data_IF_206317207898
#
_entry.id   IF_206317207898
#
_cell.length_a   1.000
_cell.length_b   1.000
_cell.length_c   1.000
_cell.angle_alpha   90.00
_cell.angle_beta   90.00
_cell.angle_gamma   90.00
#
_symmetry.space_group_name_H-M   'P 1'
#
loop_
_entity.id
_entity.type
_entity.pdbx_description
1 polymer ?
#
# COMPACT_ATOMS: atom_id res chain seq x y z
N UNK A 1 8.58 -0.40 2.87
CA UNK A 1 9.47 -0.04 2.15
C UNK A 1 9.82 -1.56 1.36
N UNK A 2 10.47 -2.17 2.31
CA UNK A 2 10.84 -3.68 1.55
C UNK A 2 9.88 -4.40 1.30
N UNK A 3 8.79 -4.72 1.43
CA UNK A 3 7.53 -4.95 0.35
C UNK A 3 7.07 -3.68 -0.83
N UNK A 4 7.30 -2.95 -1.07
CA UNK A 4 7.22 -2.75 -2.16
C UNK A 4 8.38 -2.56 -2.84
N UNK A 5 9.41 -3.20 -2.56
CA UNK A 5 10.27 -3.64 -3.17
C UNK A 5 10.62 -5.25 -3.86
N UNK A 6 9.77 -5.80 -2.74
CA UNK A 6 9.27 -7.24 -3.14
C UNK A 6 8.33 -7.00 -4.02
N UNK A 7 7.23 -6.25 -4.24
CA UNK A 7 6.02 -6.14 -4.83
C UNK A 7 6.19 -6.09 -6.32
N UNK A 8 7.05 -4.57 -6.64
CA UNK A 8 6.88 -3.60 -7.75
C UNK A 8 8.65 -4.33 -8.15
N UNK A 9 9.27 -5.10 -7.85
CA UNK A 9 10.80 -5.79 -7.90
C UNK A 9 9.83 -7.83 -8.77
N UNK A 10 10.70 -8.88 -7.81
CA UNK A 10 10.40 -10.06 -8.07
C UNK A 10 8.87 -10.71 -8.60
N UNK A 11 8.09 -10.06 -7.84
CA UNK A 11 6.55 -10.71 -8.09
C UNK A 11 5.67 -10.04 -9.04
N UNK A 12 5.47 -8.87 -8.95
CA UNK A 12 4.56 -8.01 -10.02
C UNK A 12 5.53 -6.90 -10.71
N UNK A 13 6.51 -6.57 -10.61
CA UNK A 13 7.58 -5.68 -11.23
C UNK A 13 7.44 -5.50 -12.72
N UNK A 14 7.21 -6.94 -13.91
CA UNK A 14 7.22 -6.64 -15.06
C UNK A 14 5.73 -6.43 -15.85
N UNK A 15 4.52 -6.87 -15.03
CA UNK A 15 3.26 -6.43 -15.06
C UNK A 15 3.14 -5.43 -14.74
N UNK A 16 3.93 -4.63 -13.83
CA UNK A 16 3.46 -3.39 -13.11
C UNK A 16 4.28 -2.17 -14.29
N UNK A 17 5.56 -2.26 -14.95
CA UNK A 17 5.97 -1.76 -15.99
C UNK A 17 5.38 -1.89 -16.92
N UNK A 18 4.85 -3.00 -17.55
CA UNK A 18 3.59 -2.89 -18.81
C UNK A 18 2.66 -2.12 -18.49
N UNK A 19 1.92 -2.70 -17.36
CA UNK A 19 0.68 -2.01 -17.71
C UNK A 19 0.73 -0.62 -16.89
N UNK A 20 1.77 0.35 -16.57
CA UNK A 20 1.84 1.48 -16.50
C UNK A 20 2.83 1.65 -17.59
N UNK A 21 2.99 1.50 -18.19
CA UNK A 21 4.10 2.00 -19.75
C UNK A 21 5.02 2.21 -19.53
N UNK A 22 6.40 1.93 -17.59
CA UNK A 22 7.11 2.53 -17.96
C UNK A 22 7.98 1.42 -17.96
N UNK A 23 9.64 2.34 -18.83
CA UNK A 23 10.69 1.52 -19.62
C UNK A 23 11.52 1.74 -18.91
N UNK A 24 12.53 0.69 -18.76
CA UNK A 24 13.46 0.86 -18.03
C UNK A 24 14.89 1.52 -18.02
N UNK A 25 14.81 2.15 -19.12
CA UNK A 25 15.09 3.46 -19.51
C UNK A 25 15.05 4.87 -18.61
N UNK A 26 13.69 4.75 -18.41
CA UNK A 26 12.38 5.56 -17.59
C UNK A 26 13.24 5.68 -16.19
N UNK A 27 12.49 4.24 -15.87
CA UNK A 27 13.27 4.27 -14.14
C UNK A 27 14.42 4.43 -13.88
N UNK A 28 15.67 4.33 -15.41
CA UNK A 28 17.33 4.66 -15.01
C UNK A 28 17.51 6.40 -14.79
N UNK A 29 16.11 7.15 -16.01
CA UNK A 29 16.56 8.58 -15.58
C UNK A 29 15.88 9.06 -14.42
N UNK A 30 15.09 8.21 -13.78
CA UNK A 30 14.47 8.49 -12.32
C UNK A 30 15.07 8.50 -11.11
N UNK A 31 16.32 7.70 -11.01
CA UNK A 31 17.39 7.55 -10.69
C UNK A 31 17.66 8.70 -9.42
N UNK A 32 17.95 9.32 -9.69
CA UNK A 32 18.34 10.86 -9.43
C UNK A 32 17.13 10.77 -8.39
N UNK A 33 15.94 10.92 -8.71
CA UNK A 33 14.59 11.47 -7.39
C UNK A 33 14.46 10.19 -7.16
N UNK A 34 14.69 8.88 -7.33
CA UNK A 34 14.25 8.00 -6.16
C UNK A 34 14.60 7.78 -5.29
N UNK A 35 15.40 8.66 -4.24
CA UNK A 35 15.54 8.65 -3.02
C UNK A 35 14.50 9.57 -2.10
N UNK A 36 14.04 10.77 -2.54
CA UNK A 36 13.05 11.70 -2.42
C UNK A 36 12.38 11.03 -2.77
N UNK A 37 11.73 10.24 -3.31
CA UNK A 37 10.30 9.51 -3.67
C UNK A 37 10.50 8.28 -2.70
N UNK A 38 11.23 7.57 -1.78
CA UNK A 38 11.22 6.63 -1.36
C UNK A 38 11.26 7.72 0.53
N UNK A 39 11.95 9.25 0.52
CA UNK A 39 11.41 9.02 1.52
C UNK A 39 10.19 10.24 2.18
N UNK A 40 9.11 11.07 0.84
CA UNK A 40 8.03 11.13 0.71
C UNK A 40 7.49 9.68 1.04
N UNK A 41 7.78 8.55 0.32
CA UNK A 41 6.73 7.32 0.58
C UNK A 41 6.77 6.58 2.03
N UNK A 42 7.91 7.06 2.77
CA UNK A 42 8.20 6.62 3.60
C UNK A 42 7.39 7.25 5.12
N UNK A 43 7.50 8.27 4.74
CA UNK A 43 6.93 9.36 5.78
C UNK A 43 5.25 9.50 5.49
N UNK A 44 4.59 9.13 4.32
CA UNK A 44 3.09 8.54 4.30
C UNK A 44 2.80 7.35 5.17
N UNK A 45 3.89 6.57 5.05
CA UNK A 45 3.25 5.06 5.44
C UNK A 45 3.78 5.16 7.07
N UNK A 46 4.98 5.79 7.26
CA UNK A 46 4.77 6.28 8.99
C UNK A 46 2.96 7.14 9.81
N UNK A 47 2.65 7.91 8.89
CA UNK A 47 1.22 8.44 9.20
C UNK A 47 0.16 7.50 8.46
N UNK A 48 0.12 6.61 7.91
CA UNK A 48 -0.52 5.30 7.53
C UNK A 48 -0.57 4.85 8.77
N UNK A 49 0.71 4.09 9.62
CA UNK A 49 1.27 3.63 10.43
C UNK A 49 0.27 4.00 11.91
N UNK A 50 0.90 5.84 11.78
CA UNK A 50 0.19 6.05 13.14
C UNK A 50 -1.52 6.15 13.31
N UNK A 51 -2.09 6.32 12.48
CA UNK A 51 -3.62 6.54 12.55
C UNK A 51 -4.29 5.16 12.42
N UNK A 52 -3.81 3.96 11.77
CA UNK A 52 -4.08 2.56 12.01
C UNK A 52 -4.01 2.16 13.65
N UNK A 53 -3.18 2.83 14.33
CA UNK A 53 -3.07 2.54 15.78
C UNK A 53 -3.62 3.27 16.49
N UNK A 54 -4.01 4.65 16.14
CA UNK A 54 -5.29 5.08 16.88
C UNK A 54 -6.46 4.41 16.37
N UNK A 55 -6.63 4.13 15.50
CA UNK A 55 -7.82 3.24 15.57
C UNK A 55 -8.10 1.90 16.12
N UNK A 56 -6.78 1.29 16.02
CA UNK A 56 -6.80 -0.07 16.91
C UNK A 56 -6.84 0.46 18.30
N UNK A 57 -5.86 1.26 19.39
CA UNK A 57 -6.95 2.09 20.64
C UNK A 57 -8.49 2.08 20.47
N UNK A 58 -8.41 2.73 19.71
CA UNK A 58 -9.93 3.73 20.11
C UNK A 58 -11.02 2.51 19.58
N UNK A 59 -10.89 0.99 18.68
CA UNK A 59 -11.90 -0.45 19.21
C UNK A 59 -11.51 -1.15 19.95
N UNK A 60 -10.06 -1.05 20.71
CA UNK A 60 -9.95 -1.98 21.54
C UNK A 60 -9.15 -3.18 20.71
N UNK A 61 -8.60 -2.92 19.53
CA UNK A 61 -8.41 -4.41 18.86
C UNK A 61 -7.31 -4.68 19.13
N UNK A 62 -6.80 -5.19 20.18
CA UNK A 62 -5.65 -5.96 20.60
C UNK A 62 -5.55 -7.50 20.49
N UNK A 63 -6.24 -7.85 19.28
CA UNK A 63 -5.97 -9.24 18.62
C UNK A 63 -5.67 -9.03 17.35
N UNK A 64 -4.66 -10.11 16.92
CA UNK A 64 -4.62 -9.79 15.38
C UNK A 64 -5.73 -10.19 14.60
N UNK A 65 -6.53 -10.83 14.84
CA UNK A 65 -7.81 -11.35 14.70
C UNK A 65 -8.74 -9.89 13.88
N UNK A 66 -8.83 -9.25 15.17
CA UNK A 66 -9.17 -7.95 15.42
C UNK A 66 -9.01 -6.94 14.76
N UNK A 67 -7.53 -7.03 14.41
CA UNK A 67 -6.60 -5.91 13.38
C UNK A 67 -6.58 -6.61 12.16
N UNK A 68 -6.41 -7.67 11.76
CA UNK A 68 -6.58 -7.86 10.83
C UNK A 68 -8.16 -7.44 10.03
N UNK A 69 -9.72 -7.52 10.63
CA UNK A 69 -10.88 -7.72 10.02
C UNK A 69 -10.95 -6.01 9.87
N UNK A 70 -9.96 -4.90 10.89
CA UNK A 70 -10.24 -3.56 11.13
C UNK A 70 -9.36 -3.40 9.91
N UNK A 71 -8.12 -3.71 9.52
CA UNK A 71 -7.52 -3.23 8.10
C UNK A 71 -8.20 -3.27 6.98
N UNK A 72 -8.85 -4.61 7.21
CA UNK A 72 -9.42 -5.39 5.74
C UNK A 72 -10.45 -4.19 5.61
N UNK A 73 -11.60 -3.98 6.66
CA UNK A 73 -12.77 -2.46 6.58
C UNK A 73 -11.79 -1.14 6.33
N UNK A 74 -10.97 -0.74 6.71
CA UNK A 74 -10.60 0.21 6.06
C UNK A 74 -10.40 0.39 4.66
N UNK A 75 -9.36 -0.97 4.33
CA UNK A 75 -8.78 -1.46 3.24
C UNK A 75 -10.41 -1.24 2.20
N UNK A 76 -11.29 -2.05 2.46
CA UNK A 76 -12.25 -1.80 1.54
C UNK A 76 -13.06 -0.43 1.16
N UNK A 77 -13.56 0.14 2.55
CA UNK A 77 -13.89 1.07 2.88
C UNK A 77 -13.33 2.37 2.15
N UNK A 78 -11.84 2.29 2.08
CA UNK A 78 -11.64 3.58 1.70
C UNK A 78 -10.24 3.50 0.52
N UNK A 79 -9.57 2.04 0.17
CA UNK A 79 -8.45 2.30 -0.84
C UNK A 79 -9.28 1.47 -1.84
N UNK A 80 -10.02 0.24 -1.47
CA UNK A 80 -10.71 -0.28 -3.16
C UNK A 80 -11.45 0.86 -3.84
N UNK A 81 -12.54 1.52 -3.22
CA UNK A 81 -13.68 2.50 -3.02
C UNK A 81 -12.91 3.69 -4.05
N UNK A 82 -11.96 4.34 -3.21
CA UNK A 82 -11.41 5.37 -3.69
C UNK A 82 -10.19 5.33 -4.94
N UNK A 83 -9.88 4.19 -4.80
CA UNK A 83 -9.08 3.69 -6.34
C UNK A 83 -10.01 3.01 -7.31
N UNK A 84 -11.22 3.12 -7.28
CA UNK A 84 -11.80 2.57 -8.14
C UNK A 84 -12.59 3.46 -8.98
N UNK A 85 -12.95 5.07 -8.80
CA UNK A 85 -13.11 6.32 -9.35
C UNK A 85 -11.93 6.10 -10.48
N UNK A 86 -10.69 6.46 -10.59
CA UNK A 86 -9.88 6.29 -12.18
C UNK A 86 -9.95 4.82 -12.85
N UNK A 87 -10.66 3.78 -12.52
CA UNK A 87 -10.63 3.09 -13.26
C UNK A 87 -11.81 2.97 -13.91
N UNK A 88 -12.87 3.70 -13.29
CA UNK A 88 -14.50 3.86 -14.13
C UNK A 88 -14.21 4.67 -15.15
N UNK A 89 -13.31 6.06 -14.56
CA UNK A 89 -13.71 7.20 -15.19
C UNK A 89 -12.38 7.64 -15.86
N UNK A 90 -11.24 7.31 -15.66
CA UNK A 90 -10.19 7.58 -16.12
C UNK A 90 -9.74 6.09 -17.10
N UNK A 91 -9.90 5.60 -17.24
CA UNK A 91 -10.35 4.50 -17.95
C UNK A 91 -9.02 3.68 -17.86
N UNK A 92 -8.03 4.43 -16.54
CA UNK A 92 -7.27 3.31 -16.25
C UNK A 92 -7.05 1.74 -15.80
N UNK A 93 -5.61 1.21 -16.38
CA UNK A 93 -5.38 0.06 -16.96
C UNK A 93 -5.80 -0.73 -15.07
N UNK A 94 -6.53 -1.82 -15.62
CA UNK A 94 -7.12 -2.45 -14.09
C UNK A 94 -6.05 -3.60 -13.67
N UNK A 95 -5.35 -3.83 -14.32
CA UNK A 95 -3.74 -4.60 -14.05
C UNK A 95 -3.62 -3.10 -13.04
N UNK A 96 -3.10 -2.22 -13.32
CA UNK A 96 -2.15 -1.28 -12.40
C UNK A 96 -3.23 -1.11 -10.76
N UNK A 97 -4.69 -0.82 -10.95
CA UNK A 97 -5.77 -1.24 -10.35
C UNK A 97 -5.20 -2.62 -8.95
N UNK A 98 -5.54 -3.49 -9.24
CA UNK A 98 -5.16 -4.47 -8.74
C UNK A 98 -4.16 -4.47 -7.87
N UNK A 99 -3.03 -4.60 -8.46
CA UNK A 99 -1.41 -3.93 -8.12
C UNK A 99 -1.55 -3.43 -7.26
N UNK A 100 -2.30 -2.15 -7.13
CA UNK A 100 -1.77 -1.64 -6.47
C UNK A 100 -2.75 -1.46 -4.81
N UNK A 101 -3.94 -2.08 -5.24
CA UNK A 101 -4.63 -2.28 -3.74
C UNK A 101 -4.25 -3.81 -3.25
N UNK A 102 -4.13 -4.39 -3.99
CA UNK A 102 -3.67 -5.38 -3.11
C UNK A 102 -2.47 -5.29 -2.45
N UNK A 103 -1.41 -4.64 -2.96
CA UNK A 103 -0.29 -3.86 -2.40
C UNK A 103 -0.44 -3.87 -1.13
N UNK A 104 -1.68 -2.09 -1.17
CA UNK A 104 -2.18 -1.31 -0.12
C UNK A 104 -2.70 -2.55 1.14
N UNK A 105 -3.47 -3.68 0.39
CA UNK A 105 -4.05 -4.63 1.86
C UNK A 105 -2.96 -5.59 2.55
N UNK A 106 -2.20 -5.77 1.45
CA UNK A 106 -0.86 -6.42 2.47
C UNK A 106 -0.42 -5.39 3.29
N UNK A 107 -0.14 -4.40 3.02
CA UNK A 107 1.11 -3.63 3.18
C UNK A 107 0.18 -3.43 4.74
N UNK A 108 -1.35 -2.86 4.91
CA UNK A 108 -2.30 -2.71 5.63
C UNK A 108 -2.46 -3.57 6.88
N UNK A 109 -2.14 -4.85 6.40
CA UNK A 109 -2.46 -6.22 7.12
C UNK A 109 -0.62 -6.28 7.92
N UNK A 110 -0.14 -6.47 7.81
CA UNK A 110 1.24 -6.33 7.97
C UNK A 110 1.61 -5.25 8.98
N UNK A 111 1.09 -3.74 8.82
CA UNK A 111 1.10 -2.55 10.04
C UNK A 111 0.54 -3.03 10.75
N UNK A 112 -1.08 -3.69 10.63
CA UNK A 112 -1.98 -3.71 12.27
C UNK A 112 -1.26 -4.54 12.79
N UNK A 113 -1.02 -5.77 12.01
CA UNK A 113 -0.64 -6.87 12.87
C UNK A 113 0.62 -6.55 13.76
N UNK A 114 1.36 -5.81 13.21
CA UNK A 114 2.48 -5.44 14.18
C UNK A 114 2.50 -4.67 15.37
N UNK A 115 1.08 -3.89 14.78
CA UNK A 115 0.61 -2.92 15.96
C UNK A 115 0.00 -3.66 17.37
N UNK A 116 -0.68 -4.07 16.45
CA UNK A 116 -1.75 -5.06 17.62
C UNK A 116 -0.73 -6.27 18.46
N UNK A 117 0.17 -6.51 18.09
CA UNK A 117 1.09 -7.51 19.22
C UNK A 117 1.90 -6.72 20.00
N UNK A 118 2.32 -5.35 19.57
CA UNK A 118 3.32 -4.54 19.89
C UNK A 118 1.90 -3.96 21.72
N UNK A 119 3.16 -4.49 22.31
CA UNK A 119 2.11 -4.01 24.04
C UNK A 119 2.16 -2.68 23.72
N UNK A 120 1.35 -2.14 24.57
CA UNK A 120 0.86 -0.40 25.25
C UNK A 120 1.96 -0.26 26.11
#
# INVERSE_FOLDING_TARGET
>A
MILGAIWHGPLFGKTWMKAAGVTKADIEKDKKEMPMMYAITFVGTLVTAYVLAVFIGWVGANTIALAVILSFLVWLGFVVTSSLGPVVWEKRNQQLFLIGVSYSFVSLIIMSSIIAVWPA
#
